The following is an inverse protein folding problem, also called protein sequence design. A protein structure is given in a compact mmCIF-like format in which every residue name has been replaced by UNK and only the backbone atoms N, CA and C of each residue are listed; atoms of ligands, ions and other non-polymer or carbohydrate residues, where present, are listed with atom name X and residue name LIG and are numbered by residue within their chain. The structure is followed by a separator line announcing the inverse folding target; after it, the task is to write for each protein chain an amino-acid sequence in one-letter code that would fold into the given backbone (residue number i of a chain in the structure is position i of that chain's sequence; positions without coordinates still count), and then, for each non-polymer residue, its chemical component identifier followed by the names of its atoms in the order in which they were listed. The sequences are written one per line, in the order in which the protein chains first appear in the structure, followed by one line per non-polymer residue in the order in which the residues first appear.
data_IF_529211958335
#
_entry.id   IF_529211958335
#
_cell.length_a   1.000
_cell.length_b   1.000
_cell.length_c   1.000
_cell.angle_alpha   90.00
_cell.angle_beta   90.00
_cell.angle_gamma   90.00
#
_symmetry.space_group_name_H-M   'P 1'
#
loop_
_entity.id
_entity.type
_entity.pdbx_description
1 polymer ?
#
# COMPACT_ATOMS: atom_id res chain seq x y z
N UNK A 1 24.09 -19.86 -17.41
CA UNK A 1 24.23 -19.46 -16.15
C UNK A 1 23.72 -17.58 -16.27
N UNK A 2 24.70 -17.01 -16.46
CA UNK A 2 24.77 -15.86 -16.79
C UNK A 2 23.06 -15.55 -16.96
N UNK A 3 22.12 -15.80 -18.06
CA UNK A 3 20.96 -15.37 -18.03
C UNK A 3 19.99 -15.80 -17.62
N UNK A 4 20.09 -17.04 -16.43
CA UNK A 4 19.79 -17.07 -14.86
C UNK A 4 19.54 -15.89 -14.29
N UNK A 5 21.34 -15.69 -13.77
CA UNK A 5 21.21 -14.37 -13.04
C UNK A 5 20.77 -12.98 -13.39
N UNK A 6 20.81 -12.41 -14.27
CA UNK A 6 19.86 -11.70 -14.75
C UNK A 6 18.36 -11.16 -14.72
N UNK A 7 17.78 -12.87 -14.88
CA UNK A 7 16.61 -12.55 -14.22
C UNK A 7 16.00 -12.74 -13.29
N UNK A 8 16.88 -13.35 -12.03
CA UNK A 8 17.33 -12.83 -10.81
C UNK A 8 17.05 -11.59 -10.11
N UNK A 9 18.26 -10.59 -10.79
CA UNK A 9 18.27 -9.61 -10.19
C UNK A 9 16.78 -8.91 -11.18
N UNK A 10 16.48 -8.34 -12.02
CA UNK A 10 15.48 -8.28 -12.62
C UNK A 10 14.45 -8.10 -11.34
N UNK A 11 13.65 -9.58 -11.01
CA UNK A 11 12.87 -9.91 -10.29
C UNK A 11 13.01 -9.13 -9.04
N UNK A 12 14.55 -8.90 -8.28
CA UNK A 12 14.82 -8.10 -7.38
C UNK A 12 14.23 -7.05 -7.35
N UNK A 13 14.97 -6.25 -8.33
CA UNK A 13 14.76 -5.05 -8.47
C UNK A 13 13.16 -4.68 -8.94
N UNK A 14 12.41 -5.45 -9.42
CA UNK A 14 10.52 -5.01 -9.53
C UNK A 14 10.46 -4.89 -7.92
N UNK A 15 11.08 -5.83 -6.90
CA UNK A 15 10.79 -6.05 -6.41
C UNK A 15 10.92 -5.34 -4.62
N UNK A 16 12.20 -4.87 -4.70
CA UNK A 16 12.67 -3.52 -4.04
C UNK A 16 11.81 -2.08 -4.82
N UNK A 17 11.89 -1.68 -5.73
CA UNK A 17 10.48 -0.62 -6.42
C UNK A 17 9.20 -1.02 -5.73
N UNK A 18 8.50 -2.73 -5.80
CA UNK A 18 7.73 -2.47 -5.27
C UNK A 18 7.11 -2.16 -4.03
N UNK A 19 8.39 -2.81 -2.74
CA UNK A 19 8.26 -2.29 -1.40
C UNK A 19 8.29 -0.93 -1.57
N UNK A 20 9.26 -0.08 -1.94
CA UNK A 20 9.67 1.35 -1.51
C UNK A 20 8.92 2.07 -1.92
N UNK A 21 7.95 1.86 -3.57
CA UNK A 21 6.32 2.27 -3.88
C UNK A 21 5.50 2.28 -2.96
N UNK A 22 5.29 1.40 -2.39
CA UNK A 22 3.99 1.17 -1.72
C UNK A 22 4.04 1.87 -0.12
N UNK A 23 5.84 1.94 0.41
CA UNK A 23 5.85 2.00 1.58
C UNK A 23 6.03 3.89 1.27
N UNK A 24 6.10 4.79 -0.14
CA UNK A 24 5.68 5.59 -0.32
C UNK A 24 4.10 6.16 -0.56
N UNK A 25 3.27 4.78 -0.73
CA UNK A 25 2.10 5.68 -1.08
C UNK A 25 1.26 5.24 0.33
N UNK A 26 1.55 4.27 1.16
CA UNK A 26 0.96 4.75 2.88
C UNK A 26 1.47 5.98 3.42
N UNK A 27 2.48 6.68 3.28
CA UNK A 27 2.74 7.70 4.08
C UNK A 27 1.97 8.75 3.56
N UNK A 28 1.36 9.36 2.43
CA UNK A 28 0.41 10.16 2.44
C UNK A 28 -1.09 9.93 2.90
N UNK A 29 -1.44 8.65 2.49
CA UNK A 29 -2.72 7.73 2.97
C UNK A 29 -2.77 7.58 4.40
N UNK A 30 -1.69 7.39 5.14
CA UNK A 30 -1.88 7.58 6.74
C UNK A 30 -2.08 9.69 7.15
N UNK A 31 -1.54 10.55 6.49
CA UNK A 31 -1.77 11.51 6.48
C UNK A 31 -3.04 12.34 6.63
N UNK A 32 -3.83 11.48 5.20
CA UNK A 32 -4.63 11.92 4.82
C UNK A 32 -5.92 11.34 5.98
N UNK A 33 -5.88 9.76 6.63
CA UNK A 33 -6.83 9.04 7.35
C UNK A 33 -6.74 10.10 8.62
N UNK A 34 -5.38 10.78 9.37
CA UNK A 34 -5.21 11.46 9.88
C UNK A 34 -6.27 12.92 10.32
N UNK A 35 -5.83 13.46 9.65
CA UNK A 35 -6.42 14.90 8.91
C UNK A 35 -8.44 14.50 8.53
N UNK A 36 -8.49 13.46 8.18
CA UNK A 36 -9.84 12.93 8.10
C UNK A 36 -10.62 12.78 9.52
N UNK A 37 -9.93 11.99 10.41
CA UNK A 37 -10.06 11.82 11.70
C UNK A 37 -10.45 12.98 12.85
N UNK A 38 -9.66 13.76 12.48
CA UNK A 38 -9.35 15.50 13.02
C UNK A 38 -10.78 16.21 12.53
N UNK A 39 -10.78 15.83 11.63
CA UNK A 39 -12.31 16.57 10.68
C UNK A 39 -13.71 15.91 11.20
N UNK A 40 -13.49 14.71 11.53
CA UNK A 40 -14.91 14.07 11.95
C UNK A 40 -14.89 14.13 13.43
N UNK A 41 -14.19 14.64 14.40
CA UNK A 41 -14.02 14.62 15.65
C UNK A 41 -14.54 16.48 15.33
N UNK A 42 -14.00 17.05 14.86
CA UNK A 42 -14.37 18.89 14.55
C UNK A 42 -16.03 18.87 13.93
N UNK A 43 -16.57 18.34 13.17
CA UNK A 43 -17.71 18.00 12.43
C UNK A 43 -18.64 17.24 12.81
N UNK A 44 -19.83 17.49 13.80
CA UNK A 44 -20.28 16.38 13.57
C UNK A 44 -21.99 16.11 13.08
N UNK A 45 -22.05 17.36 12.06
CA UNK A 45 -23.46 16.68 11.63
C UNK A 45 -23.26 15.73 10.59
N UNK A 46 -24.57 15.45 10.50
CA UNK A 46 -24.49 13.67 9.83
C UNK A 46 -24.29 13.52 8.75
N UNK A 47 -24.34 14.88 7.60
CA UNK A 47 -24.33 14.92 6.06
C UNK A 47 -22.27 15.07 6.27
N UNK A 48 -21.79 15.85 7.18
CA UNK A 48 -20.75 15.66 7.07
C UNK A 48 -19.52 14.14 7.69
N UNK A 49 -20.51 13.69 8.65
CA UNK A 49 -20.06 12.30 9.00
C UNK A 49 -19.94 11.47 7.91
N UNK A 50 -21.69 11.26 7.16
CA UNK A 50 -20.99 10.39 6.33
C UNK A 50 -19.93 11.02 5.37
N UNK A 51 -19.95 12.06 4.27
CA UNK A 51 -18.49 12.18 3.72
C UNK A 51 -17.34 11.39 4.27
N UNK A 52 -17.18 11.73 5.43
CA UNK A 52 -16.05 11.17 6.66
C UNK A 52 -15.91 10.27 6.34
N UNK A 53 -17.06 8.98 6.25
CA UNK A 53 -17.22 8.13 6.64
C UNK A 53 -16.98 7.06 5.05
N UNK A 54 -17.16 8.20 4.23
CA UNK A 54 -16.97 7.07 2.43
C UNK A 54 -15.36 7.17 2.45
N UNK A 55 -14.83 8.60 2.61
CA UNK A 55 -12.89 8.90 2.04
C UNK A 55 -12.56 8.09 3.06
N UNK A 56 -13.15 7.39 4.59
CA UNK A 56 -12.22 7.11 5.30
C UNK A 56 -12.05 5.27 4.68
N UNK A 57 -13.34 4.84 3.88
CA UNK A 57 -13.45 3.63 3.08
C UNK A 57 -12.27 3.57 2.09
N UNK A 58 -12.84 4.75 0.97
CA UNK A 58 -11.41 4.79 -0.08
C UNK A 58 -9.98 4.48 0.36
N UNK A 59 -9.92 5.50 1.47
CA UNK A 59 -8.20 5.45 2.35
C UNK A 59 -7.94 3.28 2.41
N UNK A 60 -8.99 3.28 3.36
CA UNK A 60 -8.88 1.89 3.30
C UNK A 60 -8.74 0.66 2.19
N UNK A 61 -9.54 1.11 1.15
CA UNK A 61 -9.92 -0.19 -0.05
C UNK A 61 -8.01 0.37 -0.50
N UNK A 62 -7.52 1.83 -0.76
CA UNK A 62 -5.98 1.94 -1.48
C UNK A 62 -5.23 1.41 -0.45
N UNK A 63 -5.01 1.19 0.88
CA UNK A 63 -4.22 0.49 1.63
C UNK A 63 -4.30 -0.87 1.13
N UNK A 64 -5.85 -1.71 1.06
CA UNK A 64 -5.64 -3.00 0.84
C UNK A 64 -4.96 -3.29 -1.09
N UNK A 65 -5.41 -2.63 -1.59
CA UNK A 65 -4.55 -2.58 -3.29
C UNK A 65 -3.06 -2.38 -2.87
N UNK A 66 -2.53 -1.41 -2.26
CA UNK A 66 -1.41 -1.16 -2.04
C UNK A 66 -0.44 -2.57 -1.29
N UNK A 67 -1.60 -3.26 -0.24
CA UNK A 67 -0.87 -4.19 0.42
C UNK A 67 -0.73 -6.10 -0.74
N UNK A 68 -1.71 -5.53 -1.44
CA UNK A 68 -1.84 -6.67 -2.82
C UNK A 68 -0.26 -6.51 -3.41
N UNK A 69 -0.60 -5.26 -4.02
CA UNK A 69 0.74 -5.05 -4.61
C UNK A 69 2.60 -5.18 -3.79
N UNK A 70 2.17 -5.25 -2.71
CA UNK A 70 3.32 -5.73 -1.81
C UNK A 70 3.98 -6.71 -2.19
N UNK A 71 3.20 -7.82 -2.05
CA UNK A 71 3.21 -9.44 -2.74
C UNK A 71 4.27 -9.33 -3.71
N UNK A 72 4.18 -8.54 -4.82
CA UNK A 72 4.98 -8.65 -5.53
C UNK A 72 6.72 -7.88 -5.41
N UNK A 73 6.53 -7.44 -4.46
CA UNK A 73 7.66 -7.01 -3.71
C UNK A 73 7.98 -7.89 -2.61
N UNK A 74 7.65 -9.37 -2.19
CA UNK A 74 8.52 -10.50 -1.06
C UNK A 74 9.71 -10.71 -2.14
N UNK A 75 10.19 -11.00 -2.18
CA UNK A 75 11.07 -12.11 -2.78
C UNK A 75 10.60 -13.42 -2.96
N UNK A 76 10.84 -13.92 -4.07
CA UNK A 76 10.35 -14.98 -4.10
C UNK A 76 11.18 -16.23 -3.17
N UNK A 77 11.23 -16.15 -1.83
CA UNK A 77 11.70 -16.98 -0.99
C UNK A 77 10.63 -18.10 -1.00
N UNK A 78 9.83 -18.67 -1.81
CA UNK A 78 8.89 -19.61 -2.09
C UNK A 78 9.85 -20.20 -3.74
N UNK A 79 10.75 -20.40 -3.37
CA UNK A 79 11.19 -21.59 -4.08
C UNK A 79 11.36 -22.77 -3.19
N UNK A 80 10.24 -23.49 -3.42
CA UNK A 80 10.22 -24.76 -2.11
C UNK A 80 11.75 -25.75 -1.99
N UNK A 81 11.92 -25.88 -0.85
CA UNK A 81 13.17 -26.91 -0.73
C UNK A 81 12.16 -28.09 -0.61
N UNK A 82 11.97 -28.75 -2.20
CA UNK A 82 11.96 -30.30 -2.44
C UNK A 82 13.36 -31.26 -2.01
#
# INVERSE_FOLDING_TARGET
MERQQNEIQKVELVGIFAASTAHKIRNPLTGMKDLVTLLKEKYTQEQDQFYYFVIGQEIECINEIVSEFMILGKPTAIIKKV
#
